data_IF_411211620973
#
_entry.id   IF_411211620973
#
_cell.length_a   1.000
_cell.length_b   1.000
_cell.length_c   1.000
_cell.angle_alpha   90.00
_cell.angle_beta   90.00
_cell.angle_gamma   90.00
#
_symmetry.space_group_name_H-M   'P 1'
#
loop_
_entity.id
_entity.type
_entity.pdbx_description
1 polymer ?
#
# COMPACT_ATOMS: atom_id res chain seq x y z
N UNK A 1 3.61 -17.34 3.05
CA UNK A 1 3.20 -16.02 2.91
C UNK A 1 4.20 -15.11 2.26
N UNK A 2 3.44 -14.64 1.39
CA UNK A 2 4.48 -13.71 0.14
C UNK A 2 3.64 -12.36 0.49
N UNK A 3 5.08 -11.33 0.85
CA UNK A 3 4.55 -10.12 1.38
C UNK A 3 4.27 -9.32 -0.26
N UNK A 4 3.17 -8.33 0.41
CA UNK A 4 2.72 -7.24 -1.17
C UNK A 4 2.98 -5.96 -0.90
N UNK A 5 3.46 -5.32 -1.84
CA UNK A 5 3.96 -3.94 -2.10
C UNK A 5 3.11 -3.16 -2.55
N UNK A 6 2.04 -2.32 -2.21
CA UNK A 6 1.63 -1.18 -2.76
C UNK A 6 2.29 -0.34 -2.72
N UNK A 7 2.33 0.74 -4.28
CA UNK A 7 2.43 1.93 -4.31
C UNK A 7 1.18 2.40 -4.65
N UNK A 8 0.80 3.69 -4.07
CA UNK A 8 -0.30 4.39 -4.03
C UNK A 8 0.19 5.62 -3.85
N UNK A 9 -0.94 6.73 -4.50
CA UNK A 9 -0.70 8.10 -4.38
C UNK A 9 -1.78 8.59 -4.13
N UNK A 10 -2.41 9.56 -3.41
CA UNK A 10 -3.03 10.53 -2.85
C UNK A 10 -3.59 11.30 -3.83
N UNK A 11 -5.13 11.51 -4.04
CA UNK A 11 -5.36 11.91 -5.18
C UNK A 11 -5.28 13.63 -4.85
N UNK A 12 -5.34 13.99 -3.75
CA UNK A 12 -5.16 15.49 -2.89
C UNK A 12 -3.75 16.28 -2.77
N UNK A 13 -3.10 15.38 -2.06
CA UNK A 13 -2.01 16.16 -2.30
C UNK A 13 -0.40 15.36 -2.93
N UNK A 14 -1.49 14.29 -3.63
CA UNK A 14 0.12 13.73 -4.67
C UNK A 14 0.99 13.09 -4.20
N UNK A 15 1.24 13.06 -3.08
CA UNK A 15 1.91 12.33 -2.25
C UNK A 15 1.88 10.98 -3.00
N UNK A 16 2.97 10.36 -3.00
CA UNK A 16 3.15 8.98 -3.61
C UNK A 16 3.99 8.37 -2.15
N UNK A 17 3.27 6.84 -1.58
CA UNK A 17 3.42 6.18 -0.56
C UNK A 17 3.56 4.60 -0.71
N UNK A 18 4.10 3.76 -0.29
CA UNK A 18 4.90 2.64 0.05
C UNK A 18 4.21 2.05 0.84
N UNK A 19 3.18 0.56 0.69
CA UNK A 19 2.58 0.11 1.55
C UNK A 19 2.94 -1.34 1.82
N UNK A 20 3.29 -2.07 3.27
CA UNK A 20 4.05 -3.74 2.76
C UNK A 20 2.78 -4.40 3.60
N UNK A 21 2.41 -5.28 3.14
CA UNK A 21 1.49 -6.19 3.99
C UNK A 21 2.03 -7.08 5.34
N UNK A 22 3.80 -6.61 5.61
CA UNK A 22 4.04 -7.05 6.66
C UNK A 22 4.58 -6.29 7.86
N UNK A 23 3.88 -5.31 7.35
CA UNK A 23 3.91 -4.02 8.55
C UNK A 23 2.51 -3.87 9.24
N UNK A 24 2.42 -4.86 10.50
CA UNK A 24 1.23 -4.83 11.31
C UNK A 24 1.00 -4.05 11.89
N UNK A 25 -0.64 -3.94 11.27
CA UNK A 25 -1.36 -2.73 12.11
C UNK A 25 -1.56 -1.69 12.06
N UNK A 26 -0.81 -1.24 10.96
CA UNK A 26 -0.29 -0.03 10.88
C UNK A 26 -1.09 0.89 8.87
N UNK A 27 -1.64 2.18 9.78
CA UNK A 27 -2.15 2.53 8.27
C UNK A 27 -1.00 3.25 7.83
N UNK A 28 -0.72 3.35 6.37
CA UNK A 28 0.23 4.63 6.07
C UNK A 28 -0.46 5.80 5.85
N UNK A 29 -0.06 6.38 5.55
CA UNK A 29 -0.92 8.22 5.70
C UNK A 29 -0.07 8.82 4.67
N UNK A 30 -0.82 9.31 3.65
CA UNK A 30 -0.25 10.75 2.99
C UNK A 30 0.22 11.88 3.64
N UNK A 31 1.25 12.87 3.24
CA UNK A 31 1.42 13.32 3.75
C UNK A 31 0.35 14.40 4.08
N UNK A 32 -0.71 14.85 3.30
CA UNK A 32 -2.24 15.31 4.04
C UNK A 32 -2.66 14.63 5.11
N UNK A 33 -2.65 13.40 5.33
CA UNK A 33 -3.51 12.80 6.15
C UNK A 33 -4.84 12.23 6.05
N UNK A 34 -5.43 12.51 4.73
CA UNK A 34 -6.67 12.37 4.43
C UNK A 34 -6.97 10.91 3.73
N UNK A 35 -5.51 10.45 3.28
CA UNK A 35 -5.51 9.06 2.74
C UNK A 35 -4.55 8.24 3.43
N UNK A 36 -5.18 6.97 4.05
CA UNK A 36 -4.35 6.51 4.73
C UNK A 36 -5.16 4.75 3.83
N UNK A 37 -3.81 3.81 3.88
CA UNK A 37 -3.79 2.01 3.47
C UNK A 37 -3.58 1.84 4.50
N UNK A 38 -3.81 0.47 5.06
CA UNK A 38 -4.10 -0.42 5.98
C UNK A 38 -3.85 -2.20 5.00
N UNK A 39 -2.62 -2.20 4.38
CA UNK A 39 -2.44 -3.32 3.79
C UNK A 39 -2.24 -4.21 4.37
N UNK A 40 -2.81 -5.56 4.50
CA UNK A 40 -2.58 -6.63 4.93
C UNK A 40 -2.14 -7.71 4.00
N UNK A 41 -1.83 -9.23 4.44
CA UNK A 41 -2.15 -10.09 3.24
C UNK A 41 -3.39 -10.54 2.46
N UNK A 42 -4.42 -10.72 3.58
CA UNK A 42 -5.99 -11.48 2.90
C UNK A 42 -7.00 -10.37 2.85
N UNK A 43 -6.69 -9.01 3.15
CA UNK A 43 -7.57 -7.77 3.28
C UNK A 43 -6.40 -6.05 2.94
N UNK A 44 -7.80 -5.61 2.20
CA UNK A 44 -6.70 -4.23 2.50
C UNK A 44 -7.89 -3.46 2.70
N UNK A 45 -7.52 -2.26 3.85
CA UNK A 45 -8.29 -0.97 4.13
C UNK A 45 -8.25 0.33 3.50
N UNK A 46 -8.71 1.03 3.14
CA UNK A 46 -8.55 2.25 3.13
C UNK A 46 -9.05 3.46 3.41
N UNK A 47 -8.93 4.67 3.34
CA UNK A 47 -9.46 5.73 3.72
C UNK A 47 -9.41 6.64 2.77
N UNK A 48 -10.11 7.76 2.27
CA UNK A 48 -9.79 8.84 1.29
C UNK A 48 -9.72 8.09 0.35
N UNK A 49 -8.84 8.80 -0.49
CA UNK A 49 -8.98 7.90 -2.46
C UNK A 49 -7.58 8.05 -2.61
N UNK A 50 -6.97 6.86 -2.27
CA UNK A 50 -5.65 6.15 -2.73
C UNK A 50 -5.96 5.79 -4.07
N UNK A 51 -4.78 6.03 -5.07
CA UNK A 51 -4.61 5.74 -6.38
C UNK A 51 -3.45 4.42 -6.20
N UNK A 52 -3.83 3.35 -7.15
CA UNK A 52 -3.34 2.43 -6.75
C UNK A 52 -2.31 2.50 -8.59
N UNK A 53 -0.98 2.68 -8.12
CA UNK A 53 -0.33 3.30 -9.03
C UNK A 53 0.31 1.15 -8.91
N UNK A 54 1.30 0.79 -8.28
CA UNK A 54 1.61 -0.77 -8.27
C UNK A 54 1.46 -1.39 -7.54
N UNK A 55 1.30 -3.01 -7.80
CA UNK A 55 0.75 -3.92 -6.58
C UNK A 55 1.82 -5.23 -7.10
N UNK A 56 2.85 -5.46 -5.82
CA UNK A 56 3.80 -6.35 -6.03
C UNK A 56 3.71 -7.48 -5.13
N UNK A 57 4.23 -8.84 -5.59
CA UNK A 57 4.07 -10.02 -4.78
C UNK A 57 5.50 -10.45 -4.56
N UNK A 58 6.03 -10.30 -3.16
CA UNK A 58 7.16 -11.38 -3.26
C UNK A 58 7.53 -12.81 -3.22
N UNK A 59 7.80 -12.92 -4.36
CA UNK A 59 7.95 -15.15 -4.50
C UNK A 59 9.10 -15.21 -4.76
N UNK A 60 9.91 -16.44 -3.69
CA UNK A 60 11.22 -16.60 -4.18
C UNK A 60 12.26 -15.69 -4.18
N UNK A 61 12.40 -14.78 -3.76
CA UNK A 61 13.52 -14.00 -3.38
C UNK A 61 13.25 -13.01 -4.75
N UNK A 62 12.24 -12.67 -5.68
CA UNK A 62 11.75 -11.82 -6.41
C UNK A 62 10.30 -11.42 -6.60
N UNK A 63 10.35 -9.75 -6.88
CA UNK A 63 9.04 -8.69 -6.59
C UNK A 63 8.01 -9.47 -8.16
N UNK A 64 7.10 -9.89 -7.99
CA UNK A 64 6.20 -10.63 -9.22
C UNK A 64 5.05 -9.10 -9.27
N UNK A 65 5.01 -8.77 -10.54
CA UNK A 65 3.74 -7.67 -10.58
C UNK A 65 2.37 -8.92 -10.38
N UNK A 66 1.41 -8.60 -9.25
CA UNK A 66 0.34 -9.17 -9.35
C UNK A 66 -1.03 -8.66 -9.93
#
# INVERSE_FOLDING_TARGET
MNPIRLVWRCKECNDVVVSYSTARHNMDYCECGKTAVDLEEHYQRNTGSPEEISRKTFIKGKWFKS
#
